data_IF_171303741374
#
_entry.id   IF_171303741374
#
_cell.length_a   1.000
_cell.length_b   1.000
_cell.length_c   1.000
_cell.angle_alpha   90.00
_cell.angle_beta   90.00
_cell.angle_gamma   90.00
#
_symmetry.space_group_name_H-M   'P 1'
#
loop_
_entity.id
_entity.type
_entity.pdbx_description
1 polymer ?
#
# COMPACT_ATOMS: atom_id res chain seq x y z
N UNK A 1 3.55 13.27 -3.02
CA UNK A 1 2.22 12.10 -3.59
C UNK A 1 3.31 11.74 -4.54
N UNK A 2 3.30 10.10 -4.29
CA UNK A 2 3.49 9.39 -5.72
C UNK A 2 2.68 8.99 -6.01
N UNK A 3 3.24 8.00 -7.50
CA UNK A 3 2.61 7.40 -8.58
C UNK A 3 1.52 6.98 -8.53
N UNK A 4 1.50 6.25 -7.07
CA UNK A 4 0.38 5.09 -6.68
C UNK A 4 -1.47 6.05 -5.97
N UNK A 5 -1.45 7.02 -5.86
CA UNK A 5 -2.34 7.92 -5.20
C UNK A 5 -3.18 7.70 -7.05
N UNK A 6 -3.19 7.89 -7.52
CA UNK A 6 -3.81 8.01 -8.92
C UNK A 6 -4.53 6.45 -9.02
N UNK A 7 -3.26 5.69 -8.89
CA UNK A 7 -3.58 4.20 -9.04
C UNK A 7 -4.60 3.63 -7.91
N UNK A 8 -4.59 3.86 -6.74
CA UNK A 8 -5.60 3.86 -5.67
C UNK A 8 -7.00 4.33 -6.31
N UNK A 9 -6.58 5.72 -6.29
CA UNK A 9 -8.41 6.16 -7.43
C UNK A 9 -9.00 5.78 -8.55
N UNK A 10 -8.04 5.13 -9.41
CA UNK A 10 -8.73 4.28 -10.41
C UNK A 10 -9.44 3.27 -9.27
N UNK A 11 -8.64 2.60 -8.89
CA UNK A 11 -9.34 1.70 -8.19
C UNK A 11 -10.37 1.74 -6.75
N UNK A 12 -10.60 2.86 -6.91
CA UNK A 12 -12.16 3.30 -6.21
C UNK A 12 -11.79 3.59 -4.96
N UNK A 13 -10.87 4.11 -4.44
CA UNK A 13 -10.19 4.86 -3.01
C UNK A 13 -10.39 6.16 -2.98
N UNK A 14 -11.55 6.46 -2.12
CA UNK A 14 -11.92 7.69 -1.87
C UNK A 14 -10.60 9.18 -1.50
N UNK A 15 -10.84 9.72 -1.28
CA UNK A 15 -9.83 11.11 -1.16
C UNK A 15 -10.25 11.52 0.72
N UNK A 16 -11.31 10.62 1.21
CA UNK A 16 -10.88 10.54 2.10
C UNK A 16 -10.11 9.14 2.68
N UNK A 17 -10.32 7.87 2.44
CA UNK A 17 -9.19 6.96 2.71
C UNK A 17 -8.29 7.09 2.89
N UNK A 18 -7.63 7.72 0.76
CA UNK A 18 -6.35 7.99 0.68
C UNK A 18 -5.32 8.69 1.74
N UNK A 19 -6.24 9.74 2.12
CA UNK A 19 -6.25 10.76 3.70
C UNK A 19 -5.57 10.21 4.69
N UNK A 20 -6.68 9.42 5.23
CA UNK A 20 -6.36 8.41 6.30
C UNK A 20 -4.86 7.27 6.15
N UNK A 21 -4.45 7.11 4.84
CA UNK A 21 -3.82 6.47 4.80
C UNK A 21 -2.31 6.72 5.21
N UNK A 22 -2.49 8.41 4.84
CA UNK A 22 -0.87 9.12 4.41
C UNK A 22 -0.46 9.24 6.15
N UNK A 23 -1.35 8.68 7.50
CA UNK A 23 -0.75 8.31 8.42
C UNK A 23 -1.67 7.20 9.14
N UNK A 24 -2.01 7.37 10.51
CA UNK A 24 -2.09 6.48 11.49
C UNK A 24 -3.81 6.13 11.35
N UNK A 25 -4.44 7.25 10.52
CA UNK A 25 -6.01 7.23 10.80
C UNK A 25 -6.63 5.95 10.75
N UNK A 26 -6.48 5.33 9.39
CA UNK A 26 -6.96 3.92 8.71
C UNK A 26 -7.42 3.20 10.21
N UNK A 27 -6.53 3.10 10.98
CA UNK A 27 -6.76 2.05 12.37
C UNK A 27 -8.03 2.21 13.21
N UNK A 28 -8.14 3.27 13.31
CA UNK A 28 -9.63 3.47 13.93
C UNK A 28 -10.58 3.88 13.01
N UNK A 29 -10.59 3.71 11.93
CA UNK A 29 -11.41 4.65 10.60
C UNK A 29 -12.69 3.19 10.40
N UNK A 30 -13.84 3.56 10.17
CA UNK A 30 -14.83 2.33 9.72
C UNK A 30 -14.67 2.09 7.85
N UNK A 31 -14.44 3.01 7.54
CA UNK A 31 -14.05 2.94 5.95
C UNK A 31 -12.90 2.14 5.70
N UNK A 32 -12.02 1.31 6.18
CA UNK A 32 -11.57 -0.25 6.09
C UNK A 32 -12.25 -1.18 6.92
N UNK A 33 -12.65 -2.32 6.12
CA UNK A 33 -12.80 -3.57 6.68
C UNK A 33 -12.18 -4.15 7.78
N UNK A 34 -12.06 -5.13 8.17
CA UNK A 34 -10.78 -5.91 9.42
C UNK A 34 -9.73 -6.42 8.10
N UNK A 35 -10.48 -6.94 7.11
CA UNK A 35 -9.22 -7.73 5.90
C UNK A 35 -8.22 -6.43 5.86
N UNK A 36 -8.93 -5.07 5.16
CA UNK A 36 -7.75 -3.93 4.37
C UNK A 36 -6.96 -3.65 5.80
N UNK A 37 -7.37 -3.80 6.94
CA UNK A 37 -6.69 -3.23 8.00
C UNK A 37 -5.54 -3.88 7.87
N UNK A 38 -5.80 -5.19 7.79
CA UNK A 38 -4.77 -5.93 8.33
C UNK A 38 -3.94 -5.82 6.66
N UNK A 39 -4.43 -5.77 5.95
CA UNK A 39 -3.45 -5.46 4.83
C UNK A 39 -2.30 -4.36 4.82
N UNK A 40 -2.86 -3.28 5.23
CA UNK A 40 -2.62 -1.98 5.66
C UNK A 40 -1.41 -1.79 6.64
N UNK A 41 -1.62 -2.79 8.06
CA UNK A 41 -1.10 -3.10 8.82
C UNK A 41 0.26 -3.69 8.60
N UNK A 42 0.20 -4.41 7.65
CA UNK A 42 1.12 -5.54 7.24
C UNK A 42 2.16 -4.93 5.74
N UNK A 43 2.05 -3.82 5.60
CA UNK A 43 2.34 -3.09 4.44
C UNK A 43 3.31 -2.32 5.30
N UNK A 44 2.81 -1.73 6.06
CA UNK A 44 3.32 -0.66 7.33
C UNK A 44 4.53 -1.22 8.10
N UNK A 45 4.33 -2.82 8.72
CA UNK A 45 5.21 -3.66 9.48
C UNK A 45 6.53 -4.01 8.31
N UNK A 46 6.51 -4.34 7.16
CA UNK A 46 6.99 -4.86 6.14
C UNK A 46 8.11 -3.78 5.78
N UNK A 47 7.26 -2.41 5.44
CA UNK A 47 8.39 -1.21 4.80
C UNK A 47 9.15 -0.46 6.41
N UNK A 48 8.66 -0.79 7.58
CA UNK A 48 9.64 -0.29 8.69
C UNK A 48 10.62 -1.52 9.17
N UNK A 49 10.41 -2.65 8.34
CA UNK A 49 11.39 -4.02 8.82
C UNK A 49 11.09 -4.46 10.43
N UNK A 50 9.82 -3.98 10.66
CA UNK A 50 9.38 -4.41 12.43
C UNK A 50 8.53 -5.71 12.14
N UNK A 51 8.30 -6.39 10.67
CA UNK A 51 6.88 -7.44 11.14
C UNK A 51 7.87 -8.81 11.85
N UNK A 52 8.90 -9.02 11.86
CA UNK A 52 9.42 -10.17 12.52
C UNK A 52 9.90 -10.21 13.58
N UNK A 53 9.39 -8.95 14.73
CA UNK A 53 9.16 -8.40 16.07
C UNK A 53 7.40 -8.34 16.51
N UNK A 54 6.30 -8.30 15.04
CA UNK A 54 5.28 -8.34 15.26
C UNK A 54 4.01 -9.63 15.05
N UNK A 55 3.66 -10.49 15.77
CA UNK A 55 3.00 -11.49 15.73
C UNK A 55 2.02 -11.44 15.33
N UNK A 56 1.34 -10.16 16.03
CA UNK A 56 -0.33 -10.13 16.06
C UNK A 56 -0.31 -10.01 14.52
N UNK A 57 0.43 -9.06 13.70
CA UNK A 57 0.11 -8.60 12.56
C UNK A 57 0.27 -10.02 11.34
N UNK A 58 1.33 -10.73 11.70
CA UNK A 58 1.35 -12.09 10.58
C UNK A 58 -0.28 -12.81 11.42
N UNK A 59 -0.46 -12.72 12.26
CA UNK A 59 -1.51 -13.93 12.65
C UNK A 59 -2.75 -13.16 11.79
N UNK A 60 -3.15 -11.81 12.03
CA UNK A 60 -4.07 -10.91 11.15
C UNK A 60 -4.10 -11.02 9.79
N UNK A 61 -2.78 -11.59 9.19
CA UNK A 61 -2.60 -11.50 7.90
C UNK A 61 -2.89 -13.33 7.49
N UNK A 62 -3.12 -14.10 8.52
CA UNK A 62 -3.60 -15.43 8.20
C UNK A 62 -4.76 -15.73 8.52
N UNK A 63 -5.58 -15.17 9.06
CA UNK A 63 -6.61 -14.48 8.94
C UNK A 63 -7.86 -14.32 8.03
N UNK A 64 -7.24 -13.12 7.37
CA UNK A 64 -7.83 -12.94 6.39
C UNK A 64 -7.42 -13.46 5.03
N UNK A 65 -6.07 -14.05 4.73
CA UNK A 65 -5.65 -14.27 3.48
C UNK A 65 -5.52 -15.56 3.47
N UNK A 66 -5.07 -16.35 2.44
CA UNK A 66 -4.59 -17.89 2.42
C UNK A 66 -3.01 -17.47 2.90
N UNK A 67 -2.57 -18.41 2.62
CA UNK A 67 -0.80 -18.45 2.69
C UNK A 67 -0.52 -18.05 1.09
N UNK A 68 -0.66 -18.30 0.28
CA UNK A 68 -0.51 -17.89 -1.03
C UNK A 68 -0.96 -16.03 -1.28
N UNK A 69 -1.70 -15.81 -0.87
CA UNK A 69 -2.31 -14.10 -1.17
C UNK A 69 -1.28 -13.29 -0.12
N UNK A 70 -0.46 -14.17 0.96
CA UNK A 70 0.43 -13.38 2.12
C UNK A 70 1.78 -13.31 1.48
N UNK A 71 2.04 -14.47 0.80
CA UNK A 71 3.41 -14.28 -0.24
C UNK A 71 3.10 -13.07 -1.51
N UNK A 72 2.12 -13.13 -2.01
CA UNK A 72 1.71 -12.68 -2.90
C UNK A 72 2.19 -10.44 -2.18
N UNK A 73 1.34 -10.58 -1.42
CA UNK A 73 1.31 -9.45 -0.80
C UNK A 73 2.43 -9.01 -0.19
N UNK A 74 3.27 -9.86 0.63
CA UNK A 74 4.49 -9.12 1.40
C UNK A 74 5.42 -9.29 0.16
N UNK A 75 5.47 -9.64 -1.60
CA UNK A 75 5.84 -9.39 -2.31
C UNK A 75 5.83 -8.21 -2.83
N UNK A 76 4.55 -7.81 -3.04
CA UNK A 76 4.05 -6.20 -3.74
C UNK A 76 4.70 -5.12 -2.57
N UNK A 77 4.37 -5.92 -1.33
CA UNK A 77 5.25 -4.34 -1.09
C UNK A 77 7.14 -4.21 -0.44
N UNK A 78 7.27 -5.84 -0.89
CA UNK A 78 8.89 -5.97 -1.20
C UNK A 78 8.89 -4.96 -2.43
N UNK A 79 8.76 -5.17 -3.81
CA UNK A 79 8.59 -4.50 -4.67
C UNK A 79 8.59 -3.24 -4.80
N UNK A 80 7.69 -2.61 -4.22
CA UNK A 80 7.39 -0.79 -3.74
C UNK A 80 8.67 -0.78 -2.85
N UNK A 81 9.26 -1.00 -2.00
CA UNK A 81 10.20 -0.52 -1.16
C UNK A 81 11.52 -0.53 -1.74
N UNK A 82 11.72 -1.53 -2.66
CA UNK A 82 12.82 -1.61 -3.71
C UNK A 82 12.84 -0.37 -4.38
N UNK A 83 11.68 -0.21 -5.09
CA UNK A 83 11.46 0.92 -6.13
C UNK A 83 11.59 2.19 -5.80
N UNK A 84 10.99 2.71 -4.59
CA UNK A 84 11.01 3.83 -3.43
C UNK A 84 12.79 4.07 -3.54
N UNK A 85 13.60 3.00 -3.07
CA UNK A 85 14.90 3.03 -2.76
C UNK A 85 16.10 3.24 -4.04
N UNK A 86 15.27 2.62 -5.22
CA UNK A 86 16.17 3.17 -6.34
C UNK A 86 16.00 4.47 -7.07
N UNK A 87 14.15 5.07 -6.62
CA UNK A 87 13.92 6.23 -7.26
C UNK A 87 14.74 7.39 -6.25
N UNK A 88 14.71 7.36 -4.57
CA UNK A 88 15.41 8.43 -4.02
C UNK A 88 17.33 8.33 -4.02
N UNK A 89 17.81 7.36 -4.32
CA UNK A 89 19.20 6.64 -4.48
C UNK A 89 19.47 7.69 -6.16
N UNK A 90 19.06 7.86 -6.95
CA UNK A 90 19.12 7.84 -8.25
C UNK A 90 18.79 9.61 -8.44
N UNK A 91 17.74 9.79 -7.10
CA UNK A 91 17.39 11.10 -7.22
C UNK A 91 16.16 11.71 -8.15
N UNK A 92 15.52 10.37 -8.50
CA UNK A 92 14.14 10.48 -9.67
C UNK A 92 13.53 11.31 -8.81
N UNK A 93 12.98 12.52 -9.52
CA UNK A 93 12.04 13.15 -9.19
C UNK A 93 10.35 12.66 -9.80
N UNK A 94 9.25 13.00 -9.14
CA UNK A 94 7.86 12.44 -9.57
C UNK A 94 7.52 13.06 -10.88
N UNK A 95 6.68 12.74 -12.04
CA UNK A 95 7.12 13.68 -13.31
C UNK A 95 6.09 14.64 -12.65
N UNK A 96 6.44 16.07 -13.48
CA UNK A 96 5.29 16.73 -13.09
C UNK A 96 3.98 16.24 -13.49
N UNK A 97 2.66 16.43 -13.41
CA UNK A 97 1.40 16.68 -13.42
C UNK A 97 1.04 16.36 -14.78
N UNK A 98 1.32 16.69 -15.80
CA UNK A 98 1.44 16.24 -17.19
C UNK A 98 2.34 15.40 -17.60
N UNK A 99 2.74 14.85 -16.66
CA UNK A 99 4.18 13.32 -17.25
C UNK A 99 3.67 12.40 -16.42
N UNK A 100 2.65 12.70 -15.86
CA UNK A 100 2.67 12.08 -15.07
C UNK A 100 1.47 9.99 -15.46
N UNK A 101 2.04 8.85 -15.23
CA UNK A 101 1.16 7.94 -15.83
C UNK A 101 -0.29 7.80 -15.30
N UNK A 102 -1.35 8.41 -16.31
CA UNK A 102 -3.12 8.14 -15.79
C UNK A 102 -3.82 6.94 -15.48
N UNK A 103 -3.53 5.96 -14.65
CA UNK A 103 -4.59 4.94 -14.51
C UNK A 103 -6.04 5.39 -15.07
N UNK A 104 -6.60 5.11 -15.87
CA UNK A 104 -8.28 4.92 -16.30
C UNK A 104 -9.05 3.88 -15.62
N UNK A 105 -9.96 3.51 -15.28
CA UNK A 105 -10.76 2.92 -14.71
C UNK A 105 -10.97 1.62 -16.01
N UNK A 106 -11.02 2.09 -17.44
CA UNK A 106 -10.86 0.88 -18.68
C UNK A 106 -9.75 0.50 -18.53
N UNK A 107 -8.14 0.73 -18.24
CA UNK A 107 -7.36 -0.13 -17.86
C UNK A 107 -6.74 -1.01 -17.13
N UNK A 108 -7.71 -1.08 -16.31
CA UNK A 108 -8.38 -1.97 -14.89
C UNK A 108 -8.52 -3.39 -15.41
N UNK A 109 -8.92 -3.65 -16.15
CA UNK A 109 -9.54 -4.92 -16.97
C UNK A 109 -8.99 -5.85 -17.80
#
# INVERSE_FOLDING_TARGET
MGHNVELGRALGLTGEQLGLLEGDGWKESPLFSAREKAVIRWADEVTKLTAKGNDFAFEEMKKHFTTRQLVELTFVCGMWNLSGRVAEALHLVVEPPGGRIAFQAKDMR
#
